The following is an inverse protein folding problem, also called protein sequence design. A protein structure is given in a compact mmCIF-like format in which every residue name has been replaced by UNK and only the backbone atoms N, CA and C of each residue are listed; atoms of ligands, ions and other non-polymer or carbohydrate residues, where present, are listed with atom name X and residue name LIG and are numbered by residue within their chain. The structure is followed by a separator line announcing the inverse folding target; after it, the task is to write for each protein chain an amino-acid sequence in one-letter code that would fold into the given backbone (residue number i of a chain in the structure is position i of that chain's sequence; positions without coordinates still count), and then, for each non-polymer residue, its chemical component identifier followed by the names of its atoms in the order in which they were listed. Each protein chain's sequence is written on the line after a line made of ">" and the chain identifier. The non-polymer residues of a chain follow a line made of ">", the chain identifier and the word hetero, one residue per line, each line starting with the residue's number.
data_IF_050458740529
#
_entry.id   IF_050458740529
#
_cell.length_a   1.000
_cell.length_b   1.000
_cell.length_c   1.000
_cell.angle_alpha   90.00
_cell.angle_beta   90.00
_cell.angle_gamma   90.00
#
_symmetry.space_group_name_H-M   'P 1'
#
loop_
_entity.id
_entity.type
_entity.pdbx_description
1 polymer ?
#
# COMPACT_ATOMS: atom_id res chain seq x y z
N UNK A 1 -7.85 -15.46 -25.21
CA UNK A 1 -7.06 -15.92 -24.05
C UNK A 1 -5.68 -15.94 -24.11
N UNK A 2 -4.56 -15.59 -25.13
CA UNK A 2 -3.51 -15.93 -24.88
C UNK A 2 -2.77 -14.77 -24.24
N UNK A 3 -3.60 -14.08 -23.57
CA UNK A 3 -2.58 -12.45 -22.73
C UNK A 3 -1.25 -12.82 -21.79
N UNK A 4 -1.66 -14.15 -21.35
CA UNK A 4 -1.19 -14.41 -19.86
C UNK A 4 0.61 -15.40 -20.64
N UNK A 5 0.00 -15.99 -21.76
CA UNK A 5 1.69 -16.86 -22.12
C UNK A 5 2.62 -15.65 -23.20
N UNK A 6 2.21 -14.72 -23.47
CA UNK A 6 2.95 -13.94 -23.90
C UNK A 6 2.45 -12.95 -24.11
N UNK A 7 3.53 -11.61 -24.08
CA UNK A 7 3.05 -9.80 -23.75
C UNK A 7 1.94 -9.98 -24.69
N UNK A 8 0.89 -8.65 -24.19
CA UNK A 8 0.33 -8.26 -25.23
C UNK A 8 0.94 -7.61 -26.63
N UNK A 9 -0.22 -7.31 -27.59
CA UNK A 9 0.35 -6.94 -29.13
C UNK A 9 0.40 -5.42 -28.25
N UNK A 10 1.15 -4.59 -28.76
CA UNK A 10 1.20 -3.09 -28.41
C UNK A 10 1.47 -2.34 -29.65
N UNK A 11 0.69 -1.51 -29.99
CA UNK A 11 0.66 -0.58 -30.93
C UNK A 11 0.95 1.17 -30.37
N UNK A 12 2.14 1.45 -31.36
CA UNK A 12 2.44 2.91 -31.12
C UNK A 12 1.16 3.88 -31.81
N UNK A 13 0.68 4.87 -31.18
CA UNK A 13 -0.86 5.59 -31.56
C UNK A 13 -0.34 6.92 -31.57
N UNK A 14 -0.46 7.79 -32.53
CA UNK A 14 -0.58 8.78 -32.46
C UNK A 14 -2.05 9.63 -32.66
N UNK A 15 -1.91 10.72 -31.53
CA UNK A 15 -3.29 11.44 -31.22
C UNK A 15 -3.34 13.11 -31.22
N UNK A 16 -4.09 13.50 -32.18
CA UNK A 16 -4.60 14.56 -32.09
C UNK A 16 -5.71 14.95 -31.38
N UNK A 17 -5.49 16.12 -30.62
CA UNK A 17 -6.32 16.66 -29.89
C UNK A 17 -6.65 18.46 -30.01
N UNK A 18 -7.89 18.62 -30.08
CA UNK A 18 -8.14 20.01 -30.10
C UNK A 18 -8.03 20.91 -28.45
N UNK A 19 -6.87 21.96 -28.53
CA UNK A 19 -7.40 22.79 -27.52
C UNK A 19 -8.16 22.67 -26.06
N UNK A 20 -9.12 22.31 -26.55
CA UNK A 20 -10.12 23.06 -25.70
C UNK A 20 -10.67 21.16 -25.63
N UNK A 21 -10.75 20.37 -26.14
CA UNK A 21 -11.19 19.28 -25.49
C UNK A 21 -10.09 18.42 -24.99
N UNK A 22 -8.87 18.55 -24.87
CA UNK A 22 -7.56 17.89 -24.53
C UNK A 22 -8.06 17.07 -22.90
N UNK A 23 -8.00 18.41 -21.70
CA UNK A 23 -8.20 18.41 -20.96
C UNK A 23 -9.30 17.25 -20.23
N UNK A 24 -10.39 17.33 -21.17
CA UNK A 24 -11.45 16.27 -21.09
C UNK A 24 -11.25 14.86 -21.60
N UNK A 25 -10.88 14.80 -22.80
CA UNK A 25 -10.28 13.34 -23.55
C UNK A 25 -9.00 13.15 -22.52
N UNK A 26 -7.95 13.48 -21.80
CA UNK A 26 -6.88 12.93 -20.94
C UNK A 26 -7.89 12.83 -19.74
N UNK A 27 -8.62 13.00 -19.53
CA UNK A 27 -9.33 12.85 -17.83
C UNK A 27 -10.09 11.41 -18.19
N UNK A 28 -10.96 11.53 -19.18
CA UNK A 28 -11.55 10.27 -19.42
C UNK A 28 -10.26 8.93 -19.69
N UNK A 29 -9.39 9.13 -20.83
CA UNK A 29 -7.90 8.26 -21.04
C UNK A 29 -7.25 8.05 -19.79
N UNK A 30 -7.01 8.80 -18.62
CA UNK A 30 -6.44 8.48 -17.06
C UNK A 30 -7.64 8.10 -16.27
N UNK A 31 -8.93 7.76 -16.30
CA UNK A 31 -9.73 7.03 -15.46
C UNK A 31 -9.70 5.42 -16.66
N UNK A 32 -9.78 5.28 -17.38
CA UNK A 32 -8.96 4.17 -18.54
C UNK A 32 -8.40 3.75 -18.30
N UNK A 33 -6.69 4.40 -17.90
CA UNK A 33 -5.64 3.92 -17.72
C UNK A 33 -5.03 2.25 -18.40
N UNK A 34 -5.59 2.91 -19.98
CA UNK A 34 -4.78 1.46 -20.88
C UNK A 34 -3.84 2.17 -21.85
N UNK A 35 -3.20 3.33 -21.63
CA UNK A 35 -2.79 4.18 -22.20
C UNK A 35 -1.21 4.60 -21.36
N UNK A 36 0.10 4.71 -22.12
CA UNK A 36 1.09 5.29 -21.45
C UNK A 36 1.73 6.07 -22.76
N UNK A 37 1.92 7.54 -21.77
CA UNK A 37 2.01 8.54 -23.29
C UNK A 37 3.86 8.51 -23.32
N UNK A 38 4.39 8.78 -24.75
CA UNK A 38 5.52 9.18 -24.48
C UNK A 38 6.07 10.69 -24.44
N UNK A 39 6.74 11.21 -23.97
CA UNK A 39 7.16 12.33 -24.15
C UNK A 39 7.99 12.47 -25.70
N UNK A 40 7.14 13.51 -26.36
CA UNK A 40 7.28 14.09 -27.44
C UNK A 40 8.51 15.06 -27.52
N UNK A 41 8.91 16.04 -26.42
CA UNK A 41 9.06 16.98 -25.73
C UNK A 41 10.29 16.79 -25.19
N UNK A 42 11.30 15.53 -25.26
CA UNK A 42 12.33 15.37 -24.40
C UNK A 42 13.51 16.59 -24.13
N UNK A 43 13.36 17.54 -25.79
CA UNK A 43 14.58 18.77 -25.97
C UNK A 43 14.11 19.72 -25.33
N UNK A 44 12.66 19.78 -24.48
CA UNK A 44 12.43 20.90 -24.11
C UNK A 44 12.33 20.63 -22.21
N UNK A 45 12.86 22.17 -21.48
CA UNK A 45 13.02 21.86 -20.47
C UNK A 45 11.80 21.95 -19.57
N UNK A 46 11.91 21.65 -18.51
CA UNK A 46 10.40 21.40 -17.75
C UNK A 46 9.86 22.25 -17.63
N UNK A 47 10.71 23.49 -17.52
CA UNK A 47 10.03 25.37 -17.12
C UNK A 47 9.33 25.52 -18.62
N UNK A 48 9.79 25.49 -19.63
CA UNK A 48 9.46 26.10 -21.02
C UNK A 48 8.29 24.93 -21.45
N UNK A 49 8.11 24.38 -20.78
CA UNK A 49 6.43 23.70 -21.43
C UNK A 49 5.48 24.48 -21.01
N UNK A 50 4.56 24.33 -21.56
CA UNK A 50 2.93 25.34 -22.01
C UNK A 50 2.41 24.82 -20.37
N UNK A 51 2.17 23.87 -19.45
CA UNK A 51 1.51 24.01 -18.92
C UNK A 51 2.36 24.17 -17.54
N UNK A 52 3.18 24.73 -17.31
CA UNK A 52 4.10 24.67 -16.42
C UNK A 52 3.32 25.32 -15.01
N UNK A 53 2.68 26.41 -15.38
CA UNK A 53 1.91 27.51 -14.20
C UNK A 53 0.83 26.83 -13.56
N UNK A 54 0.18 26.02 -14.44
CA UNK A 54 -0.65 25.43 -14.04
C UNK A 54 -1.02 23.93 -13.25
N UNK A 55 0.70 23.42 -13.45
CA UNK A 55 1.02 22.76 -12.36
C UNK A 55 1.69 23.36 -11.34
N UNK A 56 2.38 24.31 -11.14
CA UNK A 56 2.51 24.84 -10.30
C UNK A 56 1.51 25.24 -9.44
N UNK A 57 -0.07 26.07 -9.79
CA UNK A 57 -1.09 26.30 -9.44
C UNK A 57 -1.65 25.07 -8.12
N UNK A 58 -1.22 23.66 -8.94
CA UNK A 58 -1.75 22.49 -8.44
C UNK A 58 -1.02 22.52 -7.10
N UNK A 59 0.32 22.46 -7.38
CA UNK A 59 1.63 21.95 -5.88
C UNK A 59 1.08 23.04 -4.77
N UNK A 60 0.52 24.48 -5.36
CA UNK A 60 0.02 25.26 -4.31
C UNK A 60 -1.27 24.96 -3.82
N UNK A 61 -2.10 24.61 -4.35
CA UNK A 61 -3.50 23.70 -3.69
C UNK A 61 -2.96 22.72 -3.22
N UNK A 62 -2.32 22.11 -3.33
CA UNK A 62 -1.97 20.88 -2.47
C UNK A 62 -1.02 21.24 -1.37
N UNK A 63 -0.24 22.17 -1.19
CA UNK A 63 0.24 22.74 -0.14
C UNK A 63 -0.25 23.43 0.98
N UNK A 64 -1.04 24.08 0.17
CA UNK A 64 -2.54 24.33 1.05
C UNK A 64 -3.58 23.71 1.75
N UNK A 65 -3.63 21.97 1.41
CA UNK A 65 -4.35 21.21 1.43
C UNK A 65 -3.39 20.32 2.63
N UNK A 66 -2.48 20.06 2.29
CA UNK A 66 -1.07 19.70 3.19
C UNK A 66 -0.70 20.53 4.47
N UNK A 67 -1.21 21.79 4.44
CA UNK A 67 -1.29 22.76 5.66
C UNK A 67 -2.46 22.50 6.42
N UNK A 68 -3.80 22.20 6.08
CA UNK A 68 -4.60 21.66 6.61
C UNK A 68 -5.03 20.08 7.05
N UNK A 69 -4.49 19.83 6.49
CA UNK A 69 -4.44 18.25 7.19
C UNK A 69 -3.50 18.36 8.40
N UNK A 70 -2.63 18.83 8.26
CA UNK A 70 -1.46 19.33 9.68
C UNK A 70 -2.64 19.92 11.15
N UNK A 71 -3.14 20.74 10.29
CA UNK A 71 -3.99 21.29 11.20
C UNK A 71 -5.22 20.31 12.26
N UNK A 72 -5.56 19.42 11.04
CA UNK A 72 -6.78 18.74 11.28
C UNK A 72 -6.17 17.69 12.47
N UNK A 73 -4.96 16.73 11.81
CA UNK A 73 -4.05 15.98 12.91
C UNK A 73 -3.40 16.25 13.88
N UNK A 74 -3.20 17.85 14.36
CA UNK A 74 -3.06 18.35 15.65
C UNK A 74 -4.44 18.24 16.83
N UNK A 75 -5.29 18.54 16.20
CA UNK A 75 -6.48 18.63 17.23
C UNK A 75 -7.60 17.09 17.34
N UNK A 76 -6.76 16.00 16.73
CA UNK A 76 -6.92 14.45 16.50
C UNK A 76 -8.32 14.21 15.92
N UNK A 77 -8.88 14.89 14.86
CA UNK A 77 -10.00 14.72 14.26
C UNK A 77 -10.08 13.83 12.87
N UNK A 78 -11.10 12.62 13.34
CA UNK A 78 -10.52 11.62 12.59
C UNK A 78 -11.45 12.14 10.60
N UNK A 79 -9.78 11.37 9.90
CA UNK A 79 -10.30 12.12 8.68
C UNK A 79 -11.12 11.22 8.03
N UNK A 80 -12.32 10.85 7.74
CA UNK A 80 -13.14 10.18 7.33
C UNK A 80 -12.85 9.69 5.44
N UNK A 81 -12.56 8.58 5.58
CA UNK A 81 -11.98 8.03 3.79
C UNK A 81 -13.38 7.59 3.77
N UNK A 82 -14.23 8.29 2.46
CA UNK A 82 -15.85 7.96 2.12
C UNK A 82 -15.61 6.80 1.36
N UNK A 83 -14.34 6.18 1.33
CA UNK A 83 -14.19 5.54 -0.42
C UNK A 83 -14.18 5.89 -1.53
N UNK A 84 -14.69 7.03 -1.70
CA UNK A 84 -15.41 7.69 -3.15
C UNK A 84 -14.11 7.93 -3.92
N UNK A 85 -14.26 7.84 -4.85
CA UNK A 85 -13.08 8.02 -6.28
C UNK A 85 -13.33 9.22 -6.83
N UNK A 86 -14.00 10.66 -6.45
CA UNK A 86 -14.16 11.42 -7.42
C UNK A 86 -13.88 11.61 -8.61
N UNK A 87 -15.13 11.85 -9.62
CA UNK A 87 -14.40 12.27 -11.24
C UNK A 87 -13.25 13.43 -11.36
N UNK A 88 -12.58 13.89 -12.02
CA UNK A 88 -11.33 15.13 -11.97
C UNK A 88 -12.62 16.02 -12.44
N UNK A 89 -11.98 17.33 -12.03
CA UNK A 89 -12.87 18.90 -11.96
C UNK A 89 -13.11 19.10 -13.18
N UNK A 90 -13.83 19.78 -13.96
CA UNK A 90 -13.59 20.76 -14.91
C UNK A 90 -12.61 21.88 -14.73
N UNK A 91 -12.19 22.45 -16.23
CA UNK A 91 -11.10 23.15 -15.61
C UNK A 91 -11.90 24.44 -14.91
N UNK A 92 -13.28 25.11 -15.42
CA UNK A 92 -13.73 26.04 -14.36
C UNK A 92 -13.52 25.59 -12.79
N UNK A 93 -13.99 24.46 -12.31
CA UNK A 93 -13.95 24.53 -10.90
C UNK A 93 -12.79 24.70 -10.23
N UNK A 94 -11.98 24.51 -11.25
CA UNK A 94 -10.30 24.36 -10.55
C UNK A 94 -10.19 25.84 -9.67
N UNK A 95 -10.63 27.00 -10.64
CA UNK A 95 -10.91 28.15 -9.60
C UNK A 95 -11.36 28.27 -8.46
N UNK A 96 -12.86 28.15 -8.33
CA UNK A 96 -13.53 27.58 -7.58
C UNK A 96 -12.70 26.99 -6.04
N UNK A 97 -12.04 25.78 -6.10
CA UNK A 97 -11.50 24.94 -5.84
C UNK A 97 -10.56 25.76 -5.01
N UNK A 98 -9.33 26.65 -5.56
CA UNK A 98 -8.51 27.50 -5.42
C UNK A 98 -9.24 28.49 -4.42
N UNK A 99 -10.12 29.41 -4.93
CA UNK A 99 -10.53 30.04 -3.71
C UNK A 99 -11.38 29.50 -2.72
N UNK A 100 -12.25 28.23 -2.53
CA UNK A 100 -12.06 27.66 -1.50
C UNK A 100 -10.86 27.64 -0.51
N UNK A 101 -9.95 26.54 -1.01
CA UNK A 101 -8.73 26.71 -0.42
C UNK A 101 -8.02 27.71 0.34
N UNK A 102 -7.61 28.44 -0.45
CA UNK A 102 -7.42 30.35 -0.15
C UNK A 102 -8.15 30.88 1.11
N UNK A 103 -9.04 31.17 1.08
CA UNK A 103 -10.86 31.25 2.30
C UNK A 103 -10.36 30.12 2.88
N UNK A 104 -10.04 29.66 3.41
CA UNK A 104 -9.61 28.26 4.63
C UNK A 104 -8.75 28.41 4.75
N UNK A 105 -7.49 28.57 4.17
CA UNK A 105 -6.01 28.93 5.01
C UNK A 105 -6.09 29.74 5.44
N UNK A 106 -6.61 31.02 4.57
CA UNK A 106 -6.39 32.38 5.48
C UNK A 106 -7.29 32.60 6.69
N UNK A 107 -8.31 31.97 6.47
CA UNK A 107 -9.25 32.46 7.76
C UNK A 107 -8.75 31.45 9.20
N UNK A 108 -8.15 29.87 8.37
CA UNK A 108 -7.47 29.25 9.87
C UNK A 108 -6.07 29.75 10.34
N UNK A 109 -5.29 30.56 9.29
CA UNK A 109 -4.37 31.41 9.85
C UNK A 109 -4.79 32.45 10.69
N UNK A 110 -5.54 32.96 10.00
CA UNK A 110 -6.43 33.91 10.97
C UNK A 110 -6.85 33.75 12.23
N UNK A 111 -7.66 33.07 12.68
CA UNK A 111 -8.09 32.05 13.97
C UNK A 111 -6.90 31.53 14.83
N UNK A 112 -6.12 31.12 14.19
CA UNK A 112 -4.70 30.06 14.82
C UNK A 112 -3.61 31.61 15.47
N UNK A 113 -3.69 32.53 14.79
CA UNK A 113 -2.97 34.17 15.52
C UNK A 113 -3.55 34.70 16.22
N UNK A 114 -5.25 34.81 16.14
CA UNK A 114 -5.84 35.26 17.28
C UNK A 114 -5.61 34.33 18.67
N UNK A 115 -5.75 33.59 17.95
CA UNK A 115 -6.13 32.44 19.44
C UNK A 115 -4.63 32.56 20.13
N UNK A 116 -3.58 32.49 19.44
CA UNK A 116 -2.00 32.39 20.29
C UNK A 116 -2.26 33.32 20.70
N UNK A 117 -2.42 34.88 20.62
CA UNK A 117 -2.89 36.07 20.96
C UNK A 117 -3.52 36.56 22.63
N UNK A 118 -4.71 35.79 21.94
CA UNK A 118 -6.06 35.70 23.53
C UNK A 118 -5.19 34.98 24.48
N UNK A 119 -4.76 33.87 24.14
CA UNK A 119 -4.17 32.89 25.04
C UNK A 119 -2.70 33.34 25.96
N UNK A 120 -2.04 34.22 25.31
CA UNK A 120 -1.02 34.82 25.57
C UNK A 120 -1.61 36.25 26.63
N UNK A 121 -2.69 36.74 26.24
CA UNK A 121 -3.06 37.85 27.47
C UNK A 121 -3.86 37.18 28.24
N UNK A 122 -4.54 35.91 27.71
CA UNK A 122 -5.33 35.44 29.32
C UNK A 122 -3.85 34.53 29.79
N UNK A 123 -2.87 34.05 29.80
CA UNK A 123 -1.87 33.66 30.59
C UNK A 123 -1.47 35.52 31.27
N UNK A 124 -1.05 36.08 30.73
CA UNK A 124 -0.28 37.48 31.50
C UNK A 124 -1.32 38.11 32.81
N UNK A 125 -2.67 38.12 32.35
CA UNK A 125 -3.92 38.39 33.10
C UNK A 125 -3.67 37.23 34.30
N UNK A 126 -3.82 36.07 33.81
CA UNK A 126 -3.97 34.48 35.45
C UNK A 126 -2.76 35.05 36.46
N UNK A 127 -1.30 35.59 35.56
CA UNK A 127 -0.34 35.38 36.15
C UNK A 127 -0.45 37.09 37.01
N UNK A 128 -0.99 37.70 36.19
CA UNK A 128 -1.20 39.23 37.21
C UNK A 128 -2.27 39.34 38.04
N UNK A 129 -3.11 38.30 38.20
CA UNK A 129 -4.67 38.09 39.08
C UNK A 129 -3.62 37.24 40.24
N UNK A 130 -3.00 36.27 40.26
CA UNK A 130 -2.31 34.88 41.00
C UNK A 130 -0.76 36.40 41.66
N UNK A 131 -0.87 36.70 41.24
CA UNK A 131 0.49 37.87 42.31
C UNK A 131 -0.65 38.80 42.62
N UNK A 132 -1.32 39.39 42.39
CA UNK A 132 -2.22 40.38 43.48
C UNK A 132 -3.10 39.43 44.64
N UNK A 133 -3.04 38.45 44.16
CA UNK A 133 -4.26 37.36 45.15
C UNK A 133 -2.91 37.19 46.65
N UNK A 134 -1.38 36.88 46.07
CA UNK A 134 -0.65 36.54 46.97
C UNK A 134 -0.22 37.92 47.72
N UNK A 135 0.07 39.05 46.91
CA UNK A 135 0.60 40.19 47.43
C UNK A 135 -0.11 40.75 48.23
N UNK A 136 -1.53 40.55 48.20
CA UNK A 136 -2.66 40.90 49.39
C UNK A 136 -2.64 39.74 50.61
N UNK A 137 -2.54 38.71 50.52
CA UNK A 137 -2.20 37.66 51.29
C UNK A 137 -0.84 38.65 52.05
N UNK A 138 0.84 38.62 51.33
CA UNK A 138 1.37 39.05 52.12
C UNK A 138 2.24 40.34 52.77
N UNK A 139 1.26 41.38 52.08
CA UNK A 139 0.96 42.75 53.35
C UNK A 139 0.02 42.68 54.59
N UNK A 140 -0.65 41.65 54.18
CA UNK A 140 -1.41 41.17 55.42
C UNK A 140 -0.76 40.78 56.37
N UNK A 141 -0.16 40.33 55.94
CA UNK A 141 1.21 39.19 56.96
C UNK A 141 3.07 39.71 57.77
N UNK A 142 3.21 40.57 56.93
CA UNK A 142 4.46 41.33 57.09
C UNK A 142 4.45 42.79 57.09
N UNK A 143 4.37 43.23 57.97
CA UNK A 143 4.47 44.96 58.25
C UNK A 143 5.77 45.66 58.23
N UNK A 144 6.73 44.89 57.35
CA UNK A 144 7.99 45.46 57.74
C UNK A 144 8.69 45.97 56.10
N UNK A 145 8.68 46.70 55.52
CA UNK A 145 9.59 46.66 53.84
C UNK A 145 11.06 46.19 54.03
N UNK A 146 11.41 45.12 52.55
CA UNK A 146 13.02 45.56 52.33
C UNK A 146 12.85 45.05 50.69
N UNK A 147 12.63 45.59 49.69
CA UNK A 147 12.48 45.52 48.23
C UNK A 147 13.75 45.47 47.69
N UNK A 148 13.59 44.20 47.46
CA UNK A 148 15.05 44.01 46.53
C UNK A 148 15.32 44.36 44.95
N UNK A 149 15.42 45.45 44.72
CA UNK A 149 15.82 45.94 43.13
C UNK A 149 16.64 44.69 42.71
N UNK A 150 15.92 43.62 42.28
CA UNK A 150 17.02 42.40 41.60
C UNK A 150 16.64 42.92 39.78
N UNK A 151 17.77 42.83 39.09
CA UNK A 151 18.11 43.64 37.53
C UNK A 151 17.02 42.66 36.77
N UNK A 152 16.66 43.32 36.00
CA UNK A 152 16.06 42.03 34.66
C UNK A 152 16.70 41.21 33.94
N UNK A 153 18.00 40.36 34.55
CA UNK A 153 18.78 39.74 33.94
C UNK A 153 18.15 38.42 34.06
N UNK A 154 16.74 37.72 34.72
CA UNK A 154 16.47 36.57 35.30
C UNK A 154 15.50 36.31 34.79
N UNK A 155 14.99 36.81 33.35
CA UNK A 155 13.79 36.23 32.76
C UNK A 155 12.23 36.67 33.38
N UNK A 156 12.60 37.87 34.16
CA UNK A 156 11.02 37.86 35.32
C UNK A 156 10.56 38.65 34.83
N UNK A 157 9.09 38.72 34.99
CA UNK A 157 7.90 39.46 34.10
C UNK A 157 7.60 40.65 35.27
N UNK A 158 8.18 41.87 34.96
CA UNK A 158 7.19 42.65 36.21
C UNK A 158 5.88 43.23 35.91
N UNK A 159 5.26 42.97 36.85
CA UNK A 159 3.75 43.71 37.18
C UNK A 159 3.54 44.91 38.02
N UNK A 160 3.10 46.00 37.53
CA UNK A 160 2.55 46.88 38.36
C UNK A 160 1.49 46.92 39.38
N UNK A 161 1.99 47.04 40.71
CA UNK A 161 1.23 46.45 41.71
C UNK A 161 0.92 47.69 42.24
N UNK A 162 -0.16 48.52 42.91
CA UNK A 162 -0.91 49.18 43.77
C UNK A 162 -0.81 49.11 44.40
N UNK A 163 0.26 50.13 45.79
CA UNK A 163 0.33 50.15 47.07
C UNK A 163 -0.76 50.16 47.56
N UNK A 164 -2.01 51.01 47.66
CA UNK A 164 -2.95 50.59 48.54
C UNK A 164 -3.92 49.61 48.15
N UNK A 165 -4.62 49.36 49.56
CA UNK A 165 -5.63 47.81 49.56
C UNK A 165 -6.70 47.70 48.72
N UNK A 166 -7.17 49.03 49.07
CA UNK A 166 -8.68 49.42 48.41
C UNK A 166 -8.37 49.05 46.40
N UNK A 167 -7.23 49.61 46.10
CA UNK A 167 -7.02 50.08 44.69
C UNK A 167 -6.53 48.76 44.00
N UNK A 168 -5.80 47.72 45.04
CA UNK A 168 -5.69 46.34 44.68
C UNK A 168 -6.85 45.28 44.79
N UNK A 169 -7.69 45.82 45.64
CA UNK A 169 -9.08 44.89 45.26
C UNK A 169 -9.74 45.33 44.01
N UNK A 170 -9.94 46.50 43.54
CA UNK A 170 -10.60 47.38 42.40
C UNK A 170 -9.90 46.54 40.95
N UNK A 171 -8.45 46.68 41.02
CA UNK A 171 -7.81 46.18 39.91
C UNK A 171 -8.04 44.87 39.99
N UNK A 172 -7.86 43.92 40.84
CA UNK A 172 -8.21 42.43 41.11
C UNK A 172 -9.68 41.90 40.52
N UNK A 173 -10.61 42.66 41.24
CA UNK A 173 -11.92 42.79 40.36
C UNK A 173 -11.95 43.10 39.01
N UNK A 174 -11.32 44.23 38.45
CA UNK A 174 -11.26 44.36 37.20
C UNK A 174 -10.70 43.50 36.01
N UNK A 175 -9.34 42.84 36.56
CA UNK A 175 -8.53 41.49 36.10
C UNK A 175 -9.82 40.42 35.77
N UNK A 176 -10.50 40.15 36.99
CA UNK A 176 -11.14 38.57 37.12
C UNK A 176 -12.27 38.69 36.08
N UNK A 177 -12.77 40.53 36.02
CA UNK A 177 -14.16 40.13 34.75
C UNK A 177 -13.30 40.58 33.12
N UNK A 178 -11.93 40.93 33.09
CA UNK A 178 -11.66 40.93 32.10
C UNK A 178 -11.21 39.67 31.45
N UNK A 179 -10.61 38.47 32.55
CA UNK A 179 -10.04 37.01 32.25
C UNK A 179 -11.54 36.44 32.04
N UNK A 180 -12.97 36.83 32.18
CA UNK A 180 -13.99 35.98 32.35
C UNK A 180 -14.66 36.38 30.84
N UNK A 181 -14.04 37.26 30.71
CA UNK A 181 -14.37 37.88 28.80
C UNK A 181 -13.56 37.12 28.17
N UNK A 182 -12.15 37.06 28.49
CA UNK A 182 -11.24 36.89 27.37
C UNK A 182 -11.96 34.86 27.42
N UNK A 183 -11.76 34.38 28.45
CA UNK A 183 -12.22 33.26 28.55
C UNK A 183 -13.65 32.99 27.67
N UNK A 184 -14.35 33.08 27.49
CA UNK A 184 -16.11 33.28 26.54
C UNK A 184 -14.99 33.38 25.20
N UNK A 185 -14.63 34.61 25.26
CA UNK A 185 -14.07 34.68 23.78
C UNK A 185 -13.06 33.47 23.10
N UNK A 186 -12.16 33.08 24.14
CA UNK A 186 -11.25 31.97 23.49
C UNK A 186 -12.26 30.92 23.69
N UNK A 187 -13.26 30.83 24.26
CA UNK A 187 -13.98 29.39 24.02
C UNK A 187 -14.51 29.45 22.41
N UNK A 188 -15.74 30.66 22.49
CA UNK A 188 -16.10 30.93 21.41
C UNK A 188 -15.10 30.80 20.10
N UNK A 189 -13.52 31.19 20.16
CA UNK A 189 -12.90 31.25 18.85
C UNK A 189 -12.63 29.67 18.48
N UNK A 190 -12.34 28.69 19.70
CA UNK A 190 -11.97 27.42 19.65
C UNK A 190 -12.91 26.46 19.05
N UNK A 191 -14.83 27.15 19.43
CA UNK A 191 -15.83 26.41 19.16
C UNK A 191 -15.71 26.37 17.27
N UNK A 192 -15.38 28.00 16.77
CA UNK A 192 -15.37 28.31 15.48
C UNK A 192 -14.25 27.79 14.44
N UNK A 193 -12.92 27.79 15.06
CA UNK A 193 -12.25 26.54 14.64
C UNK A 193 -12.18 25.39 14.51
N UNK A 194 -12.57 24.96 15.15
CA UNK A 194 -13.75 23.59 15.44
C UNK A 194 -14.18 23.31 14.64
N UNK A 195 -15.50 23.67 14.12
CA UNK A 195 -16.79 23.89 12.81
C UNK A 195 -15.50 23.81 11.97
N UNK A 196 -14.91 24.86 11.39
CA UNK A 196 -14.08 25.00 10.21
C UNK A 196 -13.14 23.96 9.55
N UNK A 197 -12.68 23.03 10.67
CA UNK A 197 -11.61 21.73 10.92
C UNK A 197 -12.28 20.61 10.48
N UNK A 198 -13.59 20.72 11.28
CA UNK A 198 -14.91 19.57 11.15
C UNK A 198 -15.37 19.15 9.75
N UNK A 199 -15.73 20.46 9.38
CA UNK A 199 -16.65 20.60 8.10
C UNK A 199 -15.19 20.54 6.77
N UNK A 200 -13.60 20.91 6.69
CA UNK A 200 -13.17 20.90 6.74
C UNK A 200 -12.24 19.07 6.14
N UNK A 201 -12.29 18.32 7.45
CA UNK A 201 -12.01 17.29 7.72
C UNK A 201 -13.19 16.10 6.63
N UNK A 202 -14.23 16.37 6.67
CA UNK A 202 -15.10 15.88 5.84
C UNK A 202 -14.70 15.42 4.39
N UNK A 203 -14.43 16.64 3.13
CA UNK A 203 -13.89 16.75 2.28
C UNK A 203 -12.28 16.97 2.14
N UNK A 204 -11.80 16.17 3.02
CA UNK A 204 -10.16 16.74 2.64
C UNK A 204 -9.76 15.39 1.78
N UNK A 205 -10.19 14.05 1.89
CA UNK A 205 -9.73 13.15 1.16
C UNK A 205 -9.87 13.54 -0.43
N UNK A 206 -11.19 14.25 -0.44
CA UNK A 206 -11.80 14.15 -1.94
C UNK A 206 -10.98 15.36 -2.61
N UNK A 207 -11.05 16.20 -1.55
CA UNK A 207 -9.79 17.53 -2.37
C UNK A 207 -8.84 16.84 -2.69
N UNK A 208 -7.91 16.54 -1.69
CA UNK A 208 -6.61 15.88 -2.51
C UNK A 208 -6.95 14.97 -3.48
N UNK A 209 -8.04 13.77 -4.03
CA UNK A 209 -7.82 13.16 -4.97
C UNK A 209 -8.14 14.03 -6.38
N UNK A 210 -8.70 15.43 -6.15
CA UNK A 210 -9.40 16.13 -7.24
C UNK A 210 -8.08 16.79 -7.68
N UNK A 211 -7.42 17.59 -6.85
CA UNK A 211 -5.78 18.09 -7.20
C UNK A 211 -4.93 17.27 -7.74
N UNK A 212 -4.87 15.91 -6.74
CA UNK A 212 -3.59 14.99 -7.72
C UNK A 212 -4.10 14.72 -9.40
N UNK A 213 -5.45 14.41 -9.32
CA UNK A 213 -6.01 13.91 -10.92
C UNK A 213 -5.89 15.33 -11.65
N UNK A 214 -6.25 16.47 -11.21
CA UNK A 214 -6.10 17.86 -11.99
C UNK A 214 -4.11 17.53 -12.40
N UNK A 215 -3.56 17.58 -11.05
CA UNK A 215 -2.06 17.59 -11.47
C UNK A 215 -1.54 16.89 -12.73
N UNK A 216 -2.05 15.32 -12.71
CA UNK A 216 -1.96 14.35 -12.97
C UNK A 216 -2.30 14.94 -14.59
N UNK A 217 -3.43 15.55 -15.18
CA UNK A 217 -3.64 15.34 -16.24
C UNK A 217 -2.76 16.99 -17.04
N UNK A 218 -2.73 17.73 -16.64
CA UNK A 218 -1.32 19.04 -16.46
C UNK A 218 -0.38 18.06 -16.81
N UNK A 219 0.26 17.56 -15.90
CA UNK A 219 1.62 16.90 -16.19
C UNK A 219 1.73 15.61 -17.12
N UNK A 220 1.00 15.28 -17.77
CA UNK A 220 0.31 14.22 -19.46
C UNK A 220 0.46 15.45 -20.29
N UNK A 221 -0.34 16.72 -20.39
CA UNK A 221 -0.70 17.55 -21.54
C UNK A 221 0.34 17.97 -21.79
N UNK A 222 1.71 18.11 -20.47
CA UNK A 222 3.27 18.62 -20.70
C UNK A 222 4.29 17.69 -21.48
N UNK A 223 3.57 16.00 -21.67
CA UNK A 223 4.24 15.43 -22.90
C UNK A 223 3.91 15.88 -24.40
N UNK A 224 2.83 16.43 -24.87
CA UNK A 224 2.37 16.59 -26.25
C UNK A 224 3.37 17.74 -26.52
N UNK A 225 3.24 17.41 -27.95
CA UNK A 225 3.25 18.92 -28.83
C UNK A 225 2.13 20.08 -29.13
N UNK A 226 2.76 21.42 -28.78
CA UNK A 226 1.50 21.97 -29.65
C UNK A 226 1.55 22.56 -30.48
N UNK A 227 0.98 22.70 -31.50
CA UNK A 227 0.86 23.17 -32.66
C UNK A 227 0.28 24.68 -32.21
N UNK A 228 0.34 25.94 -32.86
CA UNK A 228 0.26 27.09 -32.10
C UNK A 228 -0.69 27.34 -33.47
N UNK A 229 -0.23 26.87 -34.41
CA UNK A 229 -0.97 27.59 -35.58
C UNK A 229 -2.49 26.54 -36.07
N UNK A 230 -2.64 25.31 -35.73
CA UNK A 230 -3.76 24.72 -35.80
C UNK A 230 -4.11 24.48 -34.63
N UNK A 231 -3.97 24.87 -32.96
CA UNK A 231 -4.33 24.68 -32.20
C UNK A 231 -4.88 23.35 -31.96
N UNK A 232 -4.06 22.45 -32.65
CA UNK A 232 -4.02 21.02 -31.47
C UNK A 232 -2.61 20.88 -31.31
N UNK A 233 -2.63 19.75 -30.27
CA UNK A 233 -1.99 18.69 -29.39
C UNK A 233 -1.66 17.75 -30.05
N UNK A 234 -0.51 17.11 -30.12
CA UNK A 234 -0.33 16.19 -30.74
C UNK A 234 0.75 15.40 -30.34
N UNK A 235 0.22 13.91 -29.43
CA UNK A 235 0.78 13.42 -28.27
C UNK A 235 1.22 11.76 -28.87
N UNK A 236 1.95 11.13 -28.82
CA UNK A 236 2.33 9.85 -29.17
C UNK A 236 2.23 8.74 -27.94
N UNK A 237 1.89 7.85 -27.86
CA UNK A 237 0.75 6.62 -26.49
C UNK A 237 1.09 5.20 -27.31
N UNK A 238 1.83 4.50 -26.08
CA UNK A 238 1.64 3.15 -26.38
C UNK A 238 0.23 2.71 -26.14
N UNK A 239 -0.82 1.65 -27.12
CA UNK A 239 -1.65 1.51 -26.53
C UNK A 239 -2.02 -0.41 -26.67
N UNK A 240 -2.38 -1.60 -26.37
CA UNK A 240 -2.91 -2.45 -26.48
C UNK A 240 -3.45 -2.37 -27.93
N UNK A 241 -3.33 -3.12 -28.63
CA UNK A 241 -4.34 -3.40 -30.00
C UNK A 241 -5.60 -3.47 -29.97
N UNK A 242 -5.55 -4.72 -29.05
CA UNK A 242 -6.97 -5.22 -28.43
C UNK A 242 -7.82 -4.40 -27.85
N UNK A 243 -7.44 -2.66 -27.29
CA UNK A 243 -8.12 -1.94 -26.57
C UNK A 243 -8.21 -0.43 -27.15
N UNK A 244 -7.54 -0.36 -28.50
CA UNK A 244 -8.12 0.71 -29.34
C UNK A 244 -9.10 1.18 -29.10
N UNK A 245 -10.51 0.34 -29.32
CA UNK A 245 -11.69 0.20 -29.50
C UNK A 245 -12.56 1.20 -28.30
N UNK A 246 -11.96 0.57 -26.88
CA UNK A 246 -11.82 1.37 -25.63
C UNK A 246 -11.65 3.10 -25.41
N UNK A 247 -10.53 2.81 -26.08
CA UNK A 247 -9.89 4.33 -25.93
C UNK A 247 -10.67 5.14 -27.07
N UNK A 248 -11.02 4.65 -27.66
CA UNK A 248 -11.85 5.77 -29.05
C UNK A 248 -12.98 6.13 -28.30
N UNK A 249 -13.66 5.30 -28.06
CA UNK A 249 -15.06 5.03 -26.78
C UNK A 249 -14.53 6.63 -25.91
N UNK A 250 -13.70 6.10 -24.84
CA UNK A 250 -13.17 7.11 -24.02
C UNK A 250 -13.07 8.35 -24.90
N UNK A 251 -12.20 8.83 -25.85
CA UNK A 251 -12.11 9.59 -26.26
C UNK A 251 -13.28 10.62 -26.76
N UNK A 252 -14.20 10.04 -27.69
CA UNK A 252 -15.62 10.44 -27.87
C UNK A 252 -16.42 11.34 -26.41
N UNK A 253 -16.14 10.12 -25.80
CA UNK A 253 -16.85 10.79 -24.33
C UNK A 253 -16.46 11.83 -23.83
N UNK A 254 -15.08 12.09 -23.92
CA UNK A 254 -14.47 13.27 -23.59
C UNK A 254 -14.57 14.26 -24.61
N UNK A 255 -15.10 13.83 -25.63
CA UNK A 255 -15.72 15.23 -26.79
C UNK A 255 -17.09 15.69 -26.33
N UNK A 256 -18.17 14.36 -25.84
CA UNK A 256 -19.42 15.13 -25.48
C UNK A 256 -19.08 15.67 -24.20
N UNK A 257 -18.43 15.39 -23.03
CA UNK A 257 -18.57 16.31 -22.11
C UNK A 257 -17.88 17.54 -22.09
N UNK A 258 -16.87 17.97 -23.63
CA UNK A 258 -16.16 19.45 -23.60
C UNK A 258 -17.84 20.11 -24.48
N UNK A 259 -18.88 19.41 -24.87
CA UNK A 259 -20.15 20.34 -25.49
C UNK A 259 -19.58 20.49 -26.99
N UNK A 260 -17.63 19.66 -27.19
CA UNK A 260 -17.19 20.63 -28.72
C UNK A 260 -17.74 19.49 -30.28
N UNK A 261 -17.92 19.27 -30.91
CA UNK A 261 -18.00 18.79 -32.39
C UNK A 261 -16.63 18.43 -32.54
N UNK A 262 -15.55 18.63 -32.40
CA UNK A 262 -14.32 18.20 -33.32
C UNK A 262 -14.28 16.57 -32.76
N UNK A 263 -13.64 16.50 -33.32
CA UNK A 263 -13.24 14.71 -33.20
C UNK A 263 -12.10 14.49 -32.92
N UNK A 264 -11.66 13.77 -31.74
CA UNK A 264 -10.20 13.52 -31.20
C UNK A 264 -9.77 12.15 -32.29
N UNK A 265 -8.72 12.18 -32.66
CA UNK A 265 -8.26 11.43 -33.96
C UNK A 265 -7.28 10.58 -33.16
N UNK A 266 -7.22 9.26 -33.08
CA UNK A 266 -5.88 7.69 -32.79
C UNK A 266 -5.84 8.02 -33.80
N UNK A 267 -4.57 7.65 -34.49
CA UNK A 267 -3.90 6.98 -35.62
C UNK A 267 -2.63 6.22 -34.93
N UNK A 268 -2.67 4.65 -36.04
CA UNK A 268 -1.88 3.79 -35.66
C UNK A 268 -0.77 3.89 -36.62
N UNK A 269 0.57 4.07 -35.92
CA UNK A 269 1.89 4.47 -36.85
C UNK A 269 2.67 3.08 -36.42
N UNK A 270 3.44 3.17 -37.52
CA UNK A 270 4.43 1.93 -37.76
C UNK A 270 5.76 2.16 -37.01
N UNK A 271 6.74 1.63 -35.94
CA UNK A 271 7.54 2.32 -35.21
C UNK A 271 8.77 0.80 -35.74
N UNK A 272 9.69 1.40 -35.21
CA UNK A 272 10.77 0.22 -35.06
C UNK A 272 11.74 0.09 -33.88
N UNK A 273 10.54 0.63 -32.62
CA UNK A 273 11.04 0.90 -31.62
C UNK A 273 10.45 -0.06 -30.87
N UNK A 274 11.28 -0.31 -29.66
CA UNK A 274 10.73 -1.51 -28.87
C UNK A 274 9.42 -1.10 -27.89
N UNK A 275 8.49 -1.52 -28.52
CA UNK A 275 6.65 -1.72 -27.21
C UNK A 275 7.58 -1.75 -25.74
N UNK A 276 6.41 -1.17 -25.08
CA UNK A 276 6.75 -1.85 -23.72
C UNK A 276 5.81 -3.19 -23.33
N UNK A 277 6.36 -4.30 -22.23
CA UNK A 277 5.91 -5.24 -21.98
C UNK A 277 4.81 -5.27 -20.98
N UNK A 278 3.23 -5.44 -21.82
CA UNK A 278 2.20 -5.59 -20.89
C UNK A 278 1.74 -7.10 -20.61
N UNK A 279 1.01 -7.61 -19.38
CA UNK A 279 0.90 -8.80 -19.03
C UNK A 279 -0.11 -8.61 -18.62
N UNK A 280 -1.99 -8.90 -18.73
CA UNK A 280 -2.87 -8.89 -18.24
C UNK A 280 -3.16 -9.63 -16.67
N UNK A 281 -2.56 -9.09 -15.56
CA UNK A 281 -2.80 -9.70 -14.36
C UNK A 281 -4.44 -9.62 -13.68
N UNK A 282 -4.69 -10.65 -12.85
CA UNK A 282 -5.60 -10.71 -11.97
C UNK A 282 -5.15 -10.62 -10.77
N UNK A 283 -6.07 -10.39 -9.57
CA UNK A 283 -5.79 -10.13 -8.49
C UNK A 283 -5.30 -11.20 -8.11
N UNK A 284 -5.30 -12.74 -8.28
CA UNK A 284 -4.62 -13.61 -7.94
C UNK A 284 -2.83 -13.78 -8.87
N UNK A 285 -2.83 -13.51 -10.03
CA UNK A 285 -1.71 -13.73 -10.84
C UNK A 285 -0.74 -12.33 -10.32
N UNK A 286 -1.41 -11.31 -9.71
CA UNK A 286 -0.38 -10.09 -9.58
C UNK A 286 0.56 -10.23 -8.82
N UNK A 287 0.43 -10.99 -7.94
CA UNK A 287 1.55 -11.20 -6.87
C UNK A 287 2.60 -12.21 -7.48
N UNK A 288 2.87 -13.10 -8.19
CA UNK A 288 3.44 -14.01 -8.82
C UNK A 288 4.44 -13.25 -9.84
N UNK A 289 3.57 -12.42 -10.62
CA UNK A 289 4.29 -11.65 -11.67
C UNK A 289 5.16 -10.73 -11.17
N UNK A 290 4.47 -9.49 -9.98
CA UNK A 290 5.32 -9.03 -9.11
C UNK A 290 6.71 -9.46 -8.46
N UNK A 291 7.00 -11.02 -8.30
CA UNK A 291 7.70 -11.25 -7.88
C UNK A 291 9.19 -11.49 -9.17
N UNK A 292 8.51 -12.33 -10.58
CA UNK A 292 9.27 -12.29 -11.62
C UNK A 292 9.38 -10.89 -12.30
N UNK A 293 8.91 -10.08 -12.16
CA UNK A 293 9.14 -8.39 -12.71
C UNK A 293 10.62 -7.59 -11.58
N UNK A 294 10.53 -8.67 -10.52
CA UNK A 294 11.48 -7.91 -9.36
C UNK A 294 12.86 -8.38 -10.09
N UNK A 295 12.78 -9.64 -10.57
CA UNK A 295 14.21 -9.62 -10.80
C UNK A 295 14.34 -9.52 -12.25
N UNK A 296 13.52 -8.97 -13.12
CA UNK A 296 13.58 -8.08 -14.40
C UNK A 296 12.74 -8.19 -15.24
N UNK A 297 12.41 -7.27 -16.01
CA UNK A 297 10.83 -6.97 -17.10
C UNK A 297 11.37 -7.83 -17.93
N UNK A 298 10.44 -8.83 -18.44
CA UNK A 298 10.54 -9.29 -19.87
C UNK A 298 10.46 -8.58 -20.95
N UNK A 299 11.08 -9.55 -21.98
CA UNK A 299 11.03 -8.32 -23.25
C UNK A 299 9.60 -8.55 -23.83
N UNK A 300 9.26 -7.89 -25.06
CA UNK A 300 8.78 -7.75 -25.77
C UNK A 300 8.19 -8.71 -26.40
N UNK A 301 6.97 -9.63 -26.39
CA UNK A 301 6.61 -10.75 -26.84
C UNK A 301 7.27 -12.07 -26.23
N UNK A 302 7.97 -12.06 -25.47
CA UNK A 302 8.82 -12.82 -24.67
C UNK A 302 7.65 -14.03 -24.05
N UNK A 303 7.93 -15.28 -24.05
CA UNK A 303 7.31 -16.11 -22.91
C UNK A 303 7.22 -15.80 -21.33
N UNK A 304 5.96 -15.68 -20.83
CA UNK A 304 5.74 -14.90 -19.88
C UNK A 304 6.51 -16.67 -18.69
N UNK A 305 7.15 -16.47 -17.79
CA UNK A 305 7.15 -17.57 -17.07
C UNK A 305 6.34 -17.39 -15.48
N UNK A 306 5.59 -16.50 -15.69
CA UNK A 306 4.77 -16.42 -14.28
C UNK A 306 3.40 -17.31 -14.86
N UNK A 307 3.25 -17.64 -15.40
CA UNK A 307 2.27 -18.97 -15.52
C UNK A 307 2.41 -19.92 -14.94
N UNK A 308 3.76 -20.64 -15.32
CA UNK A 308 4.40 -21.42 -14.55
C UNK A 308 4.81 -21.19 -13.11
N UNK A 309 5.47 -20.58 -12.86
CA UNK A 309 5.53 -20.23 -11.51
C UNK A 309 4.29 -20.13 -10.57
N UNK A 310 3.11 -19.69 -10.94
CA UNK A 310 1.84 -20.22 -9.56
C UNK A 310 2.31 -21.25 -9.52
N UNK A 311 2.79 -22.62 -10.30
CA UNK A 311 2.59 -23.86 -9.42
C UNK A 311 3.76 -24.17 -9.15
N UNK A 312 5.12 -23.94 -9.89
CA UNK A 312 6.21 -24.52 -9.80
C UNK A 312 7.01 -24.34 -8.36
N UNK A 313 7.01 -22.17 -8.36
CA UNK A 313 6.99 -22.00 -7.29
C UNK A 313 6.99 -22.69 -5.96
N UNK A 314 5.21 -22.26 -5.51
CA UNK A 314 4.99 -23.02 -4.32
C UNK A 314 5.13 -24.24 -4.22
N UNK A 315 5.49 -25.30 -5.33
CA UNK A 315 5.62 -27.12 -4.97
C UNK A 315 7.16 -27.49 -4.76
N UNK A 316 8.12 -26.56 -5.23
CA UNK A 316 9.41 -26.19 -4.61
C UNK A 316 9.46 -25.67 -3.51
N UNK A 317 9.15 -24.80 -2.80
CA UNK A 317 8.93 -24.60 -1.68
C UNK A 317 8.13 -25.26 -0.42
N UNK A 318 7.43 -26.37 -1.16
CA UNK A 318 6.99 -27.37 0.06
C UNK A 318 7.35 -28.64 -0.31
N UNK A 319 8.84 -28.98 -1.45
CA UNK A 319 9.41 -29.88 -1.26
C UNK A 319 10.97 -29.42 -0.40
N UNK A 320 10.92 -28.56 -0.44
CA UNK A 320 12.14 -28.01 0.98
C UNK A 320 11.35 -27.84 2.04
N UNK A 321 9.80 -27.68 2.51
CA UNK A 321 9.46 -27.18 4.08
C UNK A 321 8.79 -28.21 4.10
N UNK A 322 8.73 -29.47 3.26
CA UNK A 322 7.54 -30.52 3.81
C UNK A 322 6.98 -31.13 4.80
N UNK A 323 6.56 -30.59 5.58
CA UNK A 323 5.94 -30.80 7.02
C UNK A 323 4.22 -30.51 6.99
N UNK A 324 3.34 -31.49 7.39
CA UNK A 324 2.01 -31.48 6.87
C UNK A 324 1.47 -30.08 8.05
N UNK A 325 2.15 -30.35 9.35
CA UNK A 325 1.67 -29.95 10.42
C UNK A 325 2.01 -28.22 10.19
N UNK A 326 3.00 -27.87 9.72
CA UNK A 326 3.58 -26.78 9.74
C UNK A 326 2.94 -26.06 8.80
N UNK A 327 2.82 -26.69 7.41
CA UNK A 327 1.66 -26.63 6.33
C UNK A 327 0.63 -26.20 6.81
N UNK A 328 0.24 -26.84 7.75
CA UNK A 328 -1.24 -26.62 8.30
C UNK A 328 -1.94 -25.42 8.36
N UNK A 329 -0.33 -24.94 9.48
CA UNK A 329 -0.69 -23.44 10.25
C UNK A 329 -0.61 -22.24 9.02
N UNK A 330 0.34 -22.28 8.33
CA UNK A 330 0.50 -21.91 7.34
C UNK A 330 -0.80 -21.48 6.35
N UNK A 331 -1.66 -22.31 6.48
CA UNK A 331 -2.55 -22.91 5.10
C UNK A 331 -3.62 -21.71 5.75
N UNK A 332 -4.12 -22.30 7.32
CA UNK A 332 -4.80 -21.89 7.93
C UNK A 332 -4.35 -20.02 8.35
N UNK A 333 -3.41 -19.26 8.27
CA UNK A 333 -3.10 -18.29 8.46
C UNK A 333 -3.28 -17.66 7.00
N UNK A 334 -2.79 -17.79 6.22
CA UNK A 334 -3.13 -17.26 4.57
C UNK A 334 -4.50 -17.82 4.66
N UNK A 335 -5.64 -18.49 4.40
CA UNK A 335 -6.95 -18.47 4.84
C UNK A 335 -7.39 -17.42 5.37
N UNK A 336 -7.29 -16.76 6.41
CA UNK A 336 -7.82 -16.48 7.22
C UNK A 336 -7.25 -14.24 6.71
N UNK A 337 -6.07 -14.30 5.84
CA UNK A 337 -6.04 -13.10 5.19
C UNK A 337 -6.75 -12.95 4.33
N UNK A 338 -6.81 -14.05 3.43
CA UNK A 338 -7.89 -14.20 1.71
C UNK A 338 -9.53 -13.81 2.18
N UNK A 339 -9.50 -14.76 3.54
CA UNK A 339 -11.43 -14.02 3.93
C UNK A 339 -11.71 -13.04 4.71
N UNK A 340 -10.27 -12.56 5.38
CA UNK A 340 -10.94 -10.97 5.84
C UNK A 340 -9.95 -10.14 5.08
N UNK A 341 -9.93 -10.13 3.47
CA UNK A 341 -9.29 -8.94 2.90
C UNK A 341 -10.09 -7.86 2.78
N UNK A 342 -11.42 -7.60 2.24
CA UNK A 342 -11.56 -6.04 2.84
C UNK A 342 -11.41 -5.81 3.71
N UNK A 343 -11.59 -6.43 4.91
CA UNK A 343 -11.43 -5.19 6.21
C UNK A 343 -9.85 -4.90 6.38
N UNK A 344 -9.09 -6.23 6.21
CA UNK A 344 -7.80 -5.96 6.49
C UNK A 344 -6.96 -4.52 5.01
N UNK A 345 -7.85 -4.52 4.39
CA UNK A 345 -7.13 -3.70 2.63
C UNK A 345 -7.83 -2.46 3.00
N UNK A 346 -8.77 -2.34 4.22
CA UNK A 346 -9.39 -0.84 4.75
C UNK A 346 -8.62 -0.43 5.66
N UNK A 347 -7.91 -1.55 6.42
CA UNK A 347 -7.38 -0.54 7.18
C UNK A 347 -5.96 -0.66 6.61
N UNK A 348 -5.09 0.43 6.57
CA UNK A 348 -3.90 0.92 6.24
C UNK A 348 -2.99 0.54 7.36
N UNK A 349 -2.46 -0.31 7.24
CA UNK A 349 -1.32 -0.43 8.13
C UNK A 349 0.53 -0.36 7.78
N UNK A 350 0.74 1.39 8.55
CA UNK A 350 1.71 1.20 8.08
C UNK A 350 3.65 0.88 8.47
N UNK A 351 3.22 -0.75 8.62
CA UNK A 351 4.15 -1.68 8.74
C UNK A 351 4.15 -2.37 6.88
N UNK A 352 5.72 -1.73 6.69
CA UNK A 352 6.21 -2.64 5.62
C UNK A 352 5.91 -4.01 5.24
N UNK A 353 6.73 -4.63 6.49
CA UNK A 353 6.92 -6.46 6.77
C UNK A 353 4.95 -6.61 6.42
N UNK A 354 3.64 -6.20 7.07
CA UNK A 354 2.37 -6.66 6.76
C UNK A 354 2.18 -6.72 5.46
N UNK A 355 2.54 -5.33 4.63
CA UNK A 355 2.05 -5.37 3.16
C UNK A 355 2.86 -6.10 2.47
N UNK A 356 3.79 -6.57 2.30
CA UNK A 356 4.57 -7.51 1.76
C UNK A 356 3.87 -8.80 1.89
N UNK A 357 3.42 -9.10 3.03
CA UNK A 357 2.68 -10.68 3.36
C UNK A 357 1.23 -10.72 2.71
N UNK A 358 0.23 -9.34 2.93
CA UNK A 358 -1.01 -9.32 2.61
C UNK A 358 -0.46 -9.15 0.89
N UNK A 359 0.35 -8.74 0.41
CA UNK A 359 0.35 -8.66 -1.14
C UNK A 359 1.08 -10.30 -1.44
N UNK A 360 1.38 -10.79 -0.92
CA UNK A 360 1.91 -12.05 -1.64
C UNK A 360 0.35 -13.60 -0.56
N UNK A 361 -0.65 -13.17 -0.09
CA UNK A 361 -1.39 -14.04 0.38
C UNK A 361 -1.72 -15.01 -0.34
N UNK A 362 -1.73 -15.08 -1.56
CA UNK A 362 -2.00 -16.21 -2.45
C UNK A 362 -1.15 -16.70 -2.66
N UNK A 363 0.32 -16.72 -2.45
CA UNK A 363 0.93 -17.31 -2.72
C UNK A 363 1.10 -18.49 -1.14
N UNK A 364 0.93 -17.40 0.15
CA UNK A 364 1.59 -18.42 1.09
C UNK A 364 0.30 -19.17 1.29
N UNK A 365 -0.93 -19.25 0.78
CA UNK A 365 -1.97 -20.07 0.45
C UNK A 365 -1.67 -21.52 -0.39
N UNK A 366 -0.90 -21.26 -1.44
CA UNK A 366 -0.51 -22.19 -2.09
C UNK A 366 0.80 -22.57 -1.61
N UNK A 367 1.67 -22.13 -1.14
CA UNK A 367 2.60 -22.59 -0.20
C UNK A 367 2.20 -23.33 0.85
N UNK A 368 1.48 -23.26 1.46
CA UNK A 368 0.56 -24.04 2.55
C UNK A 368 0.24 -25.28 1.91
N UNK A 369 -0.62 -25.16 1.13
CA UNK A 369 -1.40 -26.35 0.73
C UNK A 369 -0.71 -27.42 -0.02
N UNK A 370 0.67 -26.88 -0.85
CA UNK A 370 1.24 -28.30 -1.62
C UNK A 370 2.45 -28.59 -0.16
N UNK A 371 2.54 -27.77 1.09
CA UNK A 371 3.40 -27.95 1.88
C UNK A 371 2.57 -29.22 3.10
N UNK A 372 1.51 -29.24 3.26
CA UNK A 372 0.48 -30.13 3.55
C UNK A 372 0.63 -31.61 2.75
N UNK A 373 1.05 -31.39 1.25
CA UNK A 373 0.34 -32.63 0.47
C UNK A 373 1.75 -33.31 0.43
N UNK A 374 2.97 -32.18 0.49
CA UNK A 374 4.42 -32.93 0.16
C UNK A 374 4.61 -33.52 1.69
N UNK A 375 4.26 -33.08 2.76
CA UNK A 375 4.61 -33.66 4.29
C UNK A 375 3.72 -34.60 4.69
N UNK A 376 2.98 -34.60 3.82
CA UNK A 376 1.75 -36.25 3.80
C UNK A 376 2.86 -37.11 3.10
N UNK A 377 2.97 -36.95 1.54
CA UNK A 377 4.50 -37.57 0.97
C UNK A 377 5.31 -38.19 1.75
N UNK A 378 5.91 -36.90 2.55
CA UNK A 378 7.27 -37.82 3.66
C UNK A 378 6.39 -38.32 4.85
N UNK A 379 5.06 -37.94 5.39
CA UNK A 379 4.64 -38.81 6.30
C UNK A 379 5.46 -38.00 7.60
N UNK A 380 5.25 -36.96 7.62
CA UNK A 380 5.89 -36.04 8.86
C UNK A 380 5.12 -34.86 9.26
N UNK A 381 4.28 -34.98 9.98
CA UNK A 381 3.38 -34.16 11.26
C UNK A 381 4.27 -33.99 12.04
N UNK A 382 4.73 -32.72 12.38
CA UNK A 382 5.46 -32.09 13.32
C UNK A 382 6.28 -32.86 13.86
N UNK A 383 7.41 -33.77 13.50
CA UNK A 383 8.03 -34.88 13.65
C UNK A 383 7.85 -36.26 13.91
N UNK A 384 6.30 -36.32 13.36
CA UNK A 384 5.70 -37.46 13.86
C UNK A 384 5.16 -38.37 13.04
N UNK A 385 5.11 -39.43 12.55
CA UNK A 385 4.49 -40.25 11.15
C UNK A 385 3.07 -40.79 11.58
N UNK A 386 1.87 -40.52 10.83
CA UNK A 386 0.82 -41.42 10.65
C UNK A 386 0.59 -42.76 10.23
N UNK A 387 0.05 -43.59 10.81
CA UNK A 387 -0.33 -44.95 10.22
C UNK A 387 -1.63 -44.35 9.75
N UNK A 388 -1.51 -44.35 8.66
CA UNK A 388 -2.90 -44.55 7.78
C UNK A 388 -3.80 -45.42 7.18
N UNK A 389 -2.66 -46.55 6.84
CA UNK A 389 -2.66 -47.54 6.10
C UNK A 389 -2.12 -49.39 6.45
N UNK A 390 -1.94 -48.87 7.76
CA UNK A 390 -1.14 -50.01 7.87
C UNK A 390 -0.03 -50.11 7.53
N UNK A 391 1.37 -49.75 8.58
CA UNK A 391 2.53 -50.58 7.80
C UNK A 391 3.20 -51.39 7.19
N UNK A 392 3.60 -51.55 6.00
CA UNK A 392 3.62 -52.73 5.57
C UNK A 392 5.01 -53.68 5.49
N UNK A 393 5.49 -53.33 6.91
CA UNK A 393 6.44 -54.01 7.46
C UNK A 393 5.74 -54.57 9.00
N UNK A 394 6.13 -55.78 9.23
CA UNK A 394 5.52 -56.76 10.02
C UNK A 394 6.70 -57.35 11.29
N UNK A 395 6.57 -57.08 12.40
CA UNK A 395 8.15 -57.62 13.34
C UNK A 395 7.03 -58.91 13.68
N UNK A 396 7.87 -60.25 13.13
CA UNK A 396 7.52 -61.29 13.33
C UNK A 396 8.28 -61.86 14.76
N UNK A 397 8.60 -61.36 15.48
CA UNK A 397 9.60 -62.21 16.89
C UNK A 397 9.42 -62.59 17.38
N UNK A 398 9.60 -63.61 18.54
CA UNK A 398 8.97 -64.30 19.61
C UNK A 398 9.19 -62.98 21.05
N UNK A 399 8.21 -63.21 21.96
CA UNK A 399 8.19 -62.72 23.38
C UNK A 399 9.48 -62.61 23.56
N UNK A 400 10.33 -63.65 23.92
CA UNK A 400 11.30 -64.01 24.49
C UNK A 400 12.53 -63.33 23.57
N UNK A 401 12.39 -62.96 22.33
CA UNK A 401 13.87 -62.19 21.15
C UNK A 401 13.16 -60.70 21.99
N UNK A 402 11.94 -60.46 21.79
CA UNK A 402 11.65 -58.67 22.41
C UNK A 402 11.93 -58.25 23.63
N UNK A 403 12.37 -59.22 24.82
CA UNK A 403 12.47 -58.72 26.13
C UNK A 403 14.15 -57.90 26.03
N UNK A 404 14.77 -59.55 25.46
CA UNK A 404 16.23 -59.61 25.59
C UNK A 404 17.37 -58.54 24.81
N UNK A 405 16.49 -57.91 23.81
CA UNK A 405 17.29 -57.37 22.66
C UNK A 405 17.09 -55.86 22.67
N UNK A 406 17.37 -54.85 22.53
CA UNK A 406 17.06 -53.28 22.66
C UNK A 406 16.93 -53.07 21.00
N UNK A 407 17.21 -53.31 20.34
CA UNK A 407 17.09 -53.24 19.22
C UNK A 407 17.24 -54.32 18.23
N UNK A 408 15.68 -54.76 16.83
CA UNK A 408 15.98 -55.85 16.06
C UNK A 408 15.65 -55.14 14.81
N UNK A 409 16.90 -55.59 13.74
CA UNK A 409 16.83 -55.49 12.66
C UNK A 409 15.44 -56.40 11.88
N UNK A 410 14.80 -55.49 10.89
CA UNK A 410 13.66 -56.20 10.14
C UNK A 410 14.30 -56.73 8.92
N UNK A 411 14.41 -58.10 8.65
CA UNK A 411 14.68 -58.76 7.18
C UNK A 411 13.52 -58.49 6.27
N UNK A 412 14.22 -57.96 4.93
CA UNK A 412 12.71 -58.45 4.10
C UNK A 412 12.85 -59.77 3.59
N UNK A 413 12.39 -61.11 4.58
CA UNK A 413 12.62 -62.05 4.30
C UNK A 413 10.96 -62.67 3.14
N UNK A 414 11.23 -62.99 2.33
CA UNK A 414 10.21 -63.36 1.63
C UNK A 414 9.59 -64.53 1.75
N UNK A 415 9.67 -65.41 2.61
CA UNK A 415 9.77 -67.12 3.14
C UNK A 415 7.85 -67.09 2.11
N UNK A 416 8.12 -68.86 2.38
CA UNK A 416 6.97 -69.42 1.20
C UNK A 416 6.01 -69.46 2.71
N UNK A 417 5.93 -69.58 3.65
CA UNK A 417 4.70 -69.34 4.43
C UNK A 417 4.55 -67.61 4.91
N UNK A 418 3.27 -67.27 4.49
CA UNK A 418 2.71 -66.19 4.75
C UNK A 418 2.88 -65.44 6.33
N UNK A 419 2.66 -66.36 7.16
CA UNK A 419 2.61 -66.12 8.45
C UNK A 419 4.58 -65.59 9.05
N UNK A 420 5.45 -66.07 8.35
CA UNK A 420 6.92 -65.91 8.62
C UNK A 420 7.61 -64.69 8.00
N UNK A 421 6.52 -63.71 7.09
CA UNK A 421 6.83 -62.86 6.16
C UNK A 421 7.12 -61.42 7.02
N UNK A 422 8.44 -60.53 7.45
CA UNK A 422 8.27 -59.59 7.89
C UNK A 422 8.13 -58.47 7.12
N UNK A 423 7.95 -58.72 5.88
CA UNK A 423 7.20 -57.48 4.65
C UNK A 423 6.33 -57.94 3.76
N UNK A 424 5.30 -57.61 4.00
CA UNK A 424 4.25 -57.67 3.00
C UNK A 424 4.21 -57.59 1.52
N UNK A 425 5.32 -57.33 0.91
CA UNK A 425 5.81 -57.84 -0.67
C UNK A 425 5.07 -57.03 -0.99
N UNK A 426 4.76 -55.25 -0.80
CA UNK A 426 4.20 -54.38 -1.90
C UNK A 426 4.54 -53.00 -0.70
N UNK A 427 4.85 -51.82 -1.55
CA UNK A 427 5.48 -50.54 -0.96
C UNK A 427 3.76 -50.23 -0.42
N UNK A 428 4.08 -49.29 0.61
CA UNK A 428 3.59 -48.36 1.29
C UNK A 428 2.47 -47.50 0.25
N UNK A 429 1.51 -47.24 0.42
CA UNK A 429 0.11 -46.90 -0.96
C UNK A 429 0.64 -45.38 -0.90
N UNK A 430 0.59 -45.26 -0.13
CA UNK A 430 1.23 -43.14 -0.21
C UNK A 430 1.90 -42.75 0.73
N UNK A 431 3.37 -42.40 0.06
CA UNK A 431 4.06 -41.72 0.99
C UNK A 431 5.19 -42.69 1.45
N UNK A 432 6.20 -42.00 2.68
CA UNK A 432 6.91 -42.98 3.42
C UNK A 432 5.65 -44.00 4.63
N UNK A 433 6.54 -45.31 4.73
CA UNK A 433 5.63 -46.00 5.52
C UNK A 433 6.26 -45.52 7.37
N UNK A 434 5.29 -45.80 8.37
CA UNK A 434 5.88 -45.31 9.23
C UNK A 434 6.71 -45.75 10.04
N UNK A 435 6.51 -47.16 9.88
CA UNK A 435 7.78 -47.96 10.40
C UNK A 435 9.00 -47.12 10.53
N UNK A 436 9.94 -46.38 9.13
CA UNK A 436 11.15 -45.99 9.01
C UNK A 436 11.32 -44.17 10.24
N UNK A 437 10.43 -44.11 10.64
CA UNK A 437 10.33 -43.22 11.19
C UNK A 437 10.59 -43.68 12.83
N UNK A 438 10.57 -44.84 13.32
CA UNK A 438 10.80 -45.51 14.51
C UNK A 438 12.36 -46.11 14.22
N UNK A 439 13.01 -46.34 13.18
CA UNK A 439 13.88 -47.05 12.67
C UNK A 439 15.35 -46.39 13.13
N UNK A 440 16.49 -46.83 13.43
CA UNK A 440 17.64 -45.80 13.43
C UNK A 440 18.35 -45.78 12.31
N UNK A 441 18.38 -46.87 11.53
CA UNK A 441 18.69 -46.13 9.74
C UNK A 441 17.96 -45.22 8.93
N UNK A 442 17.02 -44.52 9.80
CA UNK A 442 15.97 -43.25 8.91
C UNK A 442 16.84 -42.52 8.12
N UNK A 443 17.78 -42.39 8.81
CA UNK A 443 18.41 -40.74 7.95
C UNK A 443 19.06 -41.61 6.86
N UNK A 444 19.76 -42.75 6.70
CA UNK A 444 20.28 -43.21 5.77
C UNK A 444 19.50 -43.46 4.71
N UNK A 445 17.89 -43.74 4.49
CA UNK A 445 16.96 -43.96 3.84
C UNK A 445 16.56 -42.76 3.05
N UNK A 446 16.22 -41.78 4.16
CA UNK A 446 15.75 -40.45 4.01
C UNK A 446 16.58 -40.04 3.19
N UNK A 447 17.50 -39.64 3.21
CA UNK A 447 18.85 -38.59 2.83
C UNK A 447 18.81 -39.31 0.86
N UNK A 448 18.92 -40.35 1.00
CA UNK A 448 19.04 -41.37 -0.23
C UNK A 448 18.08 -40.80 -0.70
N UNK A 449 16.51 -40.83 -1.04
CA UNK A 449 15.48 -40.56 -1.60
C UNK A 449 15.31 -39.22 -2.02
N UNK A 450 15.39 -38.26 -0.55
CA UNK A 450 15.82 -36.70 -0.97
C UNK A 450 16.54 -36.04 -2.26
N UNK A 451 17.89 -37.22 -1.81
CA UNK A 451 18.78 -36.66 -2.58
C UNK A 451 18.59 -37.19 -4.04
N UNK A 452 17.98 -38.56 -4.60
CA UNK A 452 17.67 -38.79 -6.00
C UNK A 452 16.13 -38.15 -6.65
N UNK A 453 15.53 -37.28 -5.55
CA UNK A 453 14.26 -37.07 -5.57
C UNK A 453 14.75 -35.63 -5.93
N UNK A 454 15.25 -34.76 -5.51
CA UNK A 454 16.15 -33.68 -5.97
C UNK A 454 16.41 -33.58 -6.98
N UNK A 455 17.09 -34.09 -7.48
CA UNK A 455 17.95 -34.24 -8.79
C UNK A 455 17.02 -34.47 -9.90
N UNK A 456 16.07 -35.53 -9.95
CA UNK A 456 15.12 -35.71 -10.81
C UNK A 456 14.23 -34.42 -10.82
N UNK A 457 13.68 -33.40 -10.27
CA UNK A 457 12.92 -32.47 -10.37
C UNK A 457 13.62 -31.52 -10.65
N UNK A 458 15.30 -31.30 -10.31
CA UNK A 458 15.57 -30.01 -10.50
C UNK A 458 16.35 -30.10 -12.53
N UNK A 459 15.98 -31.79 -12.77
CA UNK A 459 16.45 -32.09 -13.86
C UNK A 459 15.19 -31.63 -14.90
N UNK A 460 14.19 -32.12 -14.42
CA UNK A 460 12.50 -31.68 -14.96
C UNK A 460 12.39 -30.43 -15.36
N UNK A 461 12.33 -29.63 -13.85
CA UNK A 461 12.55 -28.20 -14.27
C UNK A 461 13.30 -27.42 -14.93
N UNK A 462 14.65 -27.61 -15.21
CA UNK A 462 15.44 -26.89 -16.17
C UNK A 462 15.11 -27.17 -17.43
N UNK A 463 14.60 -28.56 -17.86
CA UNK A 463 14.22 -29.08 -19.22
C UNK A 463 12.95 -28.11 -19.53
N UNK A 464 12.12 -28.12 -18.53
CA UNK A 464 10.85 -27.63 -19.22
C UNK A 464 11.26 -26.40 -19.48
N UNK A 465 12.18 -25.01 -18.52
CA UNK A 465 12.76 -23.86 -19.22
C UNK A 465 13.24 -23.79 -20.14
N UNK A 466 14.10 -24.68 -20.75
CA UNK A 466 14.96 -24.94 -22.13
C UNK A 466 13.69 -25.50 -23.23
N UNK A 467 12.74 -25.66 -23.32
CA UNK A 467 11.59 -26.37 -24.04
C UNK A 467 10.68 -24.52 -24.16
N UNK A 468 10.52 -23.86 -22.92
CA UNK A 468 10.03 -22.81 -23.05
C UNK A 468 10.79 -21.59 -23.81
N UNK A 469 12.33 -21.97 -23.47
CA UNK A 469 13.10 -20.88 -24.74
C UNK A 469 13.24 -21.16 -25.91
N UNK A 470 13.06 -22.77 -26.50
CA UNK A 470 13.04 -23.01 -28.04
C UNK A 470 11.18 -22.06 -28.50
N UNK A 471 10.53 -22.03 -27.47
CA UNK A 471 9.51 -21.37 -28.17
C UNK A 471 9.40 -19.83 -28.38
N UNK A 472 10.36 -19.41 -27.91
CA UNK A 472 10.90 -17.56 -27.99
C UNK A 472 11.30 -17.84 -29.00
N UNK A 473 11.94 -18.68 -29.90
CA UNK A 473 12.84 -18.48 -31.23
C UNK A 473 12.20 -18.45 -32.02
N UNK A 474 10.52 -19.22 -32.37
CA UNK A 474 9.42 -18.97 -32.85
C UNK A 474 8.21 -17.92 -32.81
#
# INVERSE_FOLDING_TARGET
>A
MGSLFRSEEMQLSQMFLHTDIAYMCISELGELGLVQFRDVTSGTNAFQRKFVNEVRRCDEMERKLRFLEKEIEKDKFPILDTGENPEAPAPREIIDLESIFEKLENELKEVNSSAEKLKKTYLELSELKQILRKTQTFFDEVSFYFFVRVNVSFHATLYPCPDSQADRRNMAIEVMGQIQDLETVLTQTRQHRQRILETAAKNLRTWFIRVRKIKAIYHTLNLFNLDVTTKCMVGECWCAVNDVDKINLALRRGMERSNSTLQPILNGIVTTENPPTYHRTNKFTYAFQSIIDAYGVARYREVNPALFTVITFPFLFAVMFGDAGHGLLMFLFALWMVVCERKLSANKSGGEIWNIFFNGRYIILLMGLFSIYTGLIYNDIFSLSANIFGSSWYPTYDNSALSKEVRLQLEPRTSVNVSDRMYAGYPYPFGLDPVWQLSGNKIMLTNSIKMKMSVVLGVLHMLLGISLGAFNYR
#
